data_IF_513268733125
#
_entry.id   IF_513268733125
#
_cell.length_a   1.000
_cell.length_b   1.000
_cell.length_c   1.000
_cell.angle_alpha   90.00
_cell.angle_beta   90.00
_cell.angle_gamma   90.00
#
_symmetry.space_group_name_H-M   'P 1'
#
loop_
_entity.id
_entity.type
_entity.pdbx_description
1 polymer ?
#
# COMPACT_ATOMS: atom_id res chain seq x y z
N UNK A 1 -1.29 5.80 11.38
CA UNK A 1 -0.62 4.54 11.52
C UNK A 1 -0.81 3.42 12.54
N UNK A 2 -1.07 2.19 12.31
CA UNK A 2 -1.30 0.96 12.83
C UNK A 2 -3.00 0.68 12.76
N UNK A 3 -3.87 0.84 11.84
CA UNK A 3 -4.59 0.35 11.28
C UNK A 3 -4.99 -0.56 10.01
N UNK A 4 -5.31 -1.69 10.23
CA UNK A 4 -5.73 -2.57 9.08
C UNK A 4 -6.62 -2.34 8.16
N UNK A 5 -6.25 -2.28 6.90
CA UNK A 5 -7.28 -2.31 5.80
C UNK A 5 -8.37 -3.15 5.67
N UNK A 6 -8.99 -3.42 6.60
CA UNK A 6 -10.12 -5.21 6.37
C UNK A 6 -11.59 -4.46 6.42
N UNK A 7 -12.24 -4.33 6.42
CA UNK A 7 -14.06 -4.34 7.12
C UNK A 7 -14.06 -5.06 8.06
N UNK A 8 -13.16 -6.73 8.32
CA UNK A 8 -13.58 -7.34 9.10
C UNK A 8 -13.72 -6.83 10.81
N UNK A 9 -14.80 -6.98 11.49
CA UNK A 9 -15.11 -6.89 12.50
C UNK A 9 -14.20 -7.27 13.71
N UNK A 10 -13.93 -8.67 13.27
CA UNK A 10 -13.21 -9.44 14.21
C UNK A 10 -11.78 -9.16 14.80
N UNK A 11 -11.23 -8.03 13.05
CA UNK A 11 -9.56 -7.88 13.33
C UNK A 11 -9.89 -6.43 14.26
N UNK A 12 -9.19 -6.49 15.46
CA UNK A 12 -8.83 -4.92 15.92
C UNK A 12 -8.15 -4.03 15.03
N UNK A 13 -8.76 -2.79 15.28
CA UNK A 13 -7.93 -1.42 14.38
C UNK A 13 -8.41 -1.29 13.21
N UNK A 14 -9.59 -2.21 12.92
CA UNK A 14 -9.89 -1.64 11.04
C UNK A 14 -10.11 -0.68 10.92
N UNK A 15 -10.39 -1.00 9.55
CA UNK A 15 -10.28 0.95 9.01
C UNK A 15 -11.89 1.24 9.35
N UNK A 16 -13.02 0.57 9.72
CA UNK A 16 -14.29 0.64 10.01
C UNK A 16 -14.44 0.97 11.71
N UNK A 17 -13.83 0.17 12.64
CA UNK A 17 -13.41 1.09 13.70
C UNK A 17 -12.91 2.31 14.25
N UNK A 18 -11.84 2.53 12.94
CA UNK A 18 -10.92 4.30 12.68
C UNK A 18 -11.90 4.88 12.82
N UNK A 19 -12.53 4.89 11.61
CA UNK A 19 -13.54 6.14 10.89
C UNK A 19 -14.73 5.93 11.71
N UNK A 20 -15.04 5.39 12.37
CA UNK A 20 -16.66 5.72 12.87
C UNK A 20 -15.99 5.90 14.48
N UNK A 21 -15.37 5.44 15.08
CA UNK A 21 -14.71 5.97 16.91
C UNK A 21 -14.08 6.94 16.81
N UNK A 22 -12.68 7.41 16.00
CA UNK A 22 -11.60 8.59 16.13
C UNK A 22 -12.46 9.71 15.40
N UNK A 23 -13.21 9.15 14.22
CA UNK A 23 -13.25 10.45 13.72
C UNK A 23 -14.88 10.32 12.98
N UNK A 24 -15.65 9.79 14.10
CA UNK A 24 -17.37 9.92 14.34
C UNK A 24 -18.03 9.53 12.92
N UNK A 25 -17.51 8.91 12.00
CA UNK A 25 -18.13 9.11 10.89
C UNK A 25 -18.92 7.29 10.23
N UNK A 26 -20.38 7.34 10.43
CA UNK A 26 -21.40 5.93 10.94
C UNK A 26 -21.79 6.17 9.65
N UNK A 27 -21.08 4.99 8.22
CA UNK A 27 -21.75 5.01 7.62
C UNK A 27 -23.10 4.13 7.37
N UNK A 28 -24.01 4.97 6.53
CA UNK A 28 -25.21 4.53 6.27
C UNK A 28 -25.35 3.21 5.76
N UNK A 29 -24.18 2.39 4.57
CA UNK A 29 -24.33 1.27 4.23
C UNK A 29 -23.08 0.78 4.30
N UNK A 30 -22.97 -0.36 3.74
CA UNK A 30 -21.50 -1.16 3.95
C UNK A 30 -20.03 -0.67 3.07
N UNK A 31 -19.38 0.15 3.64
CA UNK A 31 -18.26 0.52 2.86
C UNK A 31 -17.20 -0.18 2.60
N UNK A 32 -16.24 -0.44 1.83
CA UNK A 32 -15.36 -0.99 1.37
C UNK A 32 -14.04 0.07 0.51
N UNK A 33 -13.04 -0.65 0.81
CA UNK A 33 -11.73 0.12 0.98
C UNK A 33 -10.87 -0.31 -0.84
N UNK A 34 -10.82 0.64 -1.53
CA UNK A 34 -10.39 1.09 -2.91
C UNK A 34 -8.68 0.88 -2.82
N UNK A 35 -8.48 -0.28 -2.56
CA UNK A 35 -7.42 -1.02 -2.85
C UNK A 35 -6.68 -1.57 -0.96
N UNK A 36 -5.53 -1.03 -0.56
CA UNK A 36 -5.19 -1.17 0.52
C UNK A 36 -3.68 -0.62 0.88
N UNK A 37 -3.78 -0.53 2.27
CA UNK A 37 -2.76 0.50 3.01
C UNK A 37 -1.92 -0.41 3.52
N UNK A 38 -0.60 -0.76 4.05
CA UNK A 38 -0.01 -1.64 4.89
C UNK A 38 -0.41 -0.74 6.03
N UNK A 39 -0.58 -1.52 7.05
CA UNK A 39 -1.07 -1.28 8.73
C UNK A 39 0.05 -0.24 8.57
N UNK A 40 2.00 -0.29 8.80
CA UNK A 40 2.65 0.45 9.17
C UNK A 40 2.70 2.02 8.24
N UNK A 41 1.95 1.65 6.96
CA UNK A 41 2.48 2.64 6.61
C UNK A 41 1.19 4.19 6.67
N UNK A 42 0.63 5.21 6.38
CA UNK A 42 0.38 6.65 6.09
C UNK A 42 -0.42 6.64 5.17
N UNK A 43 -1.31 7.42 4.34
CA UNK A 43 -1.51 8.38 3.49
C UNK A 43 -2.74 7.94 3.39
N UNK A 44 -3.28 8.48 2.15
CA UNK A 44 -4.89 8.49 1.20
C UNK A 44 -5.24 6.75 0.99
N UNK A 45 -6.45 6.71 1.52
CA UNK A 45 -7.18 5.70 1.16
C UNK A 45 -8.72 6.26 0.62
N UNK A 46 -9.25 5.31 -0.54
CA UNK A 46 -10.55 6.25 -0.47
C UNK A 46 -11.86 4.55 -0.07
N UNK A 47 -12.74 4.92 0.18
CA UNK A 47 -13.89 4.19 0.74
C UNK A 47 -15.03 4.47 0.26
N UNK A 48 -15.44 3.33 -0.48
CA UNK A 48 -16.90 3.07 -1.29
C UNK A 48 -17.76 2.20 -0.99
N UNK A 49 -19.31 2.67 -1.42
CA UNK A 49 -20.49 1.75 -1.11
C UNK A 49 -20.53 0.99 -2.12
N UNK A 50 -19.94 0.59 -2.83
CA UNK A 50 -20.09 0.05 -4.53
C UNK A 50 -19.36 -0.68 -4.38
N UNK A 51 -19.63 -2.20 -3.84
CA UNK A 51 -18.65 -3.62 -4.25
C UNK A 51 -18.28 -3.97 -4.99
N UNK A 52 -18.50 -3.25 -6.56
CA UNK A 52 -18.50 -3.45 -7.64
C UNK A 52 -16.78 -2.73 -7.88
N UNK A 53 -16.77 -1.46 -7.32
CA UNK A 53 -15.56 -0.36 -7.54
C UNK A 53 -14.26 -0.94 -7.23
N UNK A 54 -14.22 -1.46 -6.14
CA UNK A 54 -12.85 -1.81 -5.72
C UNK A 54 -12.30 -2.70 -6.40
N UNK A 55 -12.79 -3.91 -7.62
CA UNK A 55 -12.35 -4.72 -8.19
C UNK A 55 -12.16 -4.21 -9.46
N UNK A 56 -12.73 -3.29 -9.86
CA UNK A 56 -12.96 -2.75 -11.45
C UNK A 56 -11.86 -1.55 -11.07
N UNK A 57 -11.64 -0.52 -10.54
CA UNK A 57 -10.58 0.47 -10.31
C UNK A 57 -9.27 -0.33 -9.70
N UNK A 58 -8.97 -1.21 -9.27
CA UNK A 58 -7.63 -1.96 -9.13
C UNK A 58 -7.73 -3.37 -10.08
N UNK A 59 -8.15 -3.43 -10.90
CA UNK A 59 -7.63 -4.08 -12.12
C UNK A 59 -6.19 -3.04 -13.04
N UNK A 60 -5.49 -3.86 -12.90
CA UNK A 60 -4.19 -3.78 -13.94
C UNK A 60 -4.19 -2.67 -15.37
N UNK A 61 -5.28 -3.14 -15.83
CA UNK A 61 -6.07 -2.47 -17.25
C UNK A 61 -6.07 -1.10 -17.10
N UNK A 62 -7.45 -0.62 -15.66
CA UNK A 62 -7.45 0.55 -15.72
C UNK A 62 -6.11 1.30 -14.78
N UNK A 63 -4.88 0.75 -15.17
CA UNK A 63 -3.48 2.05 -14.59
C UNK A 63 -4.21 3.33 -13.89
N UNK A 64 -4.47 3.34 -13.23
CA UNK A 64 -4.66 4.88 -11.49
C UNK A 64 -3.05 4.78 -11.20
N UNK A 65 -2.50 5.65 -11.19
CA UNK A 65 -1.38 6.28 -10.81
C UNK A 65 -1.22 6.43 -9.74
N UNK A 66 -0.25 5.83 -8.86
CA UNK A 66 -0.38 5.55 -7.29
C UNK A 66 1.02 6.62 -7.03
N UNK A 67 1.13 7.41 -6.62
CA UNK A 67 2.89 8.39 -5.81
C UNK A 67 2.58 7.99 -4.65
N UNK A 68 4.03 7.98 -3.95
CA UNK A 68 4.40 7.14 -2.53
C UNK A 68 5.39 8.16 -2.54
N UNK A 69 5.46 8.53 -0.95
CA UNK A 69 6.92 9.05 -0.68
C UNK A 69 7.51 8.21 1.24
N UNK A 70 9.01 7.97 0.39
CA UNK A 70 9.14 6.87 1.10
C UNK A 70 10.90 7.92 1.51
N UNK A 71 10.90 7.26 2.75
CA UNK A 71 12.08 7.75 3.37
C UNK A 71 12.75 6.29 4.07
N UNK A 72 14.31 6.24 3.62
CA UNK A 72 14.95 5.49 3.37
C UNK A 72 15.62 5.80 4.53
N UNK A 73 16.60 4.49 5.48
CA UNK A 73 17.59 4.85 6.03
C UNK A 73 18.83 5.03 5.90
N UNK A 74 19.25 5.05 4.86
CA UNK A 74 20.39 4.57 3.66
C UNK A 74 20.38 6.02 2.77
N UNK A 75 21.63 6.53 2.25
CA UNK A 75 21.57 7.60 0.73
C UNK A 75 22.01 6.01 -0.28
N UNK A 76 20.79 6.37 -1.18
CA UNK A 76 20.41 6.01 -2.68
C UNK A 76 21.61 6.77 -3.24
N UNK A 77 22.21 5.66 -4.27
CA UNK A 77 23.55 6.33 -5.48
C UNK A 77 22.33 6.48 -6.73
N UNK A 78 22.96 6.85 -7.20
CA UNK A 78 22.32 7.05 -8.83
C UNK A 78 21.92 5.96 -9.58
N UNK A 79 22.65 4.87 -9.10
CA UNK A 79 23.00 3.50 -10.30
C UNK A 79 21.84 2.64 -9.13
N UNK A 80 21.31 3.36 -7.85
CA UNK A 80 19.81 2.05 -7.39
C UNK A 80 19.01 3.05 -7.76
N UNK A 81 18.80 4.17 -7.97
CA UNK A 81 17.85 5.03 -8.29
C UNK A 81 17.29 4.36 -9.89
N UNK A 82 18.52 4.04 -10.80
CA UNK A 82 18.23 3.90 -12.43
C UNK A 82 17.90 2.36 -12.43
N UNK A 83 18.01 1.18 -10.91
CA UNK A 83 17.28 -0.14 -11.09
C UNK A 83 16.42 0.15 -10.78
N UNK A 84 15.62 1.08 -10.05
CA UNK A 84 13.80 0.82 -9.15
C UNK A 84 13.05 1.81 -10.84
N UNK A 85 13.67 3.05 -11.63
CA UNK A 85 12.99 3.35 -12.67
C UNK A 85 12.86 2.08 -13.72
N UNK A 86 14.10 1.43 -13.98
CA UNK A 86 13.87 0.08 -15.28
C UNK A 86 13.29 -0.70 -14.14
N UNK A 87 12.76 -1.56 -13.07
CA UNK A 87 11.98 -2.34 -12.26
C UNK A 87 13.45 -2.81 -11.77
N UNK A 88 13.12 -3.30 -10.89
CA UNK A 88 13.88 -4.52 -9.65
C UNK A 88 12.81 -5.58 -9.67
N UNK A 89 13.93 -6.86 -9.62
CA UNK A 89 13.33 -8.40 -9.28
C UNK A 89 13.00 -8.01 -7.96
N UNK A 90 11.42 -8.56 -7.47
CA UNK A 90 11.43 -8.82 -5.92
C UNK A 90 10.73 -10.36 -6.10
N UNK A 91 11.05 -10.40 -4.85
CA UNK A 91 10.73 -11.89 -4.01
C UNK A 91 9.66 -11.66 -2.96
N UNK A 92 8.75 -12.26 -3.17
CA UNK A 92 7.63 -12.55 -2.34
C UNK A 92 6.89 -13.67 -1.80
N UNK A 93 6.70 -13.90 -0.61
CA UNK A 93 6.65 -15.42 0.05
C UNK A 93 5.01 -15.06 0.17
N UNK A 94 4.04 -15.86 -0.60
CA UNK A 94 2.43 -15.80 0.00
C UNK A 94 2.57 -16.09 0.92
N UNK A 95 1.00 -16.25 1.37
CA UNK A 95 0.88 -17.28 2.48
C UNK A 95 0.74 -18.79 2.56
N UNK A 96 0.11 -18.73 1.32
CA UNK A 96 0.12 -19.85 0.38
C UNK A 96 1.37 -21.00 -0.19
N UNK A 97 1.87 -20.31 -0.64
CA UNK A 97 3.09 -20.53 -0.92
C UNK A 97 4.24 -21.12 0.13
N UNK A 98 4.02 -20.76 1.61
CA UNK A 98 5.13 -21.34 2.60
C UNK A 98 4.55 -22.98 3.14
N UNK A 99 2.99 -23.31 1.85
CA UNK A 99 3.02 -24.68 2.26
C UNK A 99 3.69 -25.49 1.25
N UNK A 100 3.98 -24.76 -0.12
CA UNK A 100 4.52 -25.30 -1.52
C UNK A 100 6.21 -25.07 -1.54
N UNK A 101 6.49 -24.42 -0.88
CA UNK A 101 8.35 -23.92 -0.67
C UNK A 101 8.67 -22.88 -1.94
N UNK A 102 7.94 -22.33 -2.54
CA UNK A 102 8.36 -21.80 -3.68
C UNK A 102 7.77 -20.00 -3.43
N UNK A 103 8.73 -19.28 -3.15
CA UNK A 103 8.94 -18.25 -3.21
C UNK A 103 8.43 -17.04 -4.93
N UNK A 104 7.68 -16.42 -4.46
CA UNK A 104 7.12 -15.44 -6.06
C UNK A 104 8.24 -15.18 -6.19
N UNK A 105 8.85 -15.01 -7.60
CA UNK A 105 9.67 -13.74 -8.38
C UNK A 105 9.01 -13.02 -9.23
N UNK A 106 9.12 -11.73 -9.02
CA UNK A 106 8.30 -11.08 -9.93
C UNK A 106 9.47 -9.77 -10.50
N UNK A 107 9.55 -9.06 -11.53
CA UNK A 107 9.86 -7.95 -12.03
C UNK A 107 8.55 -6.94 -11.75
N UNK A 108 8.82 -5.53 -10.98
CA UNK A 108 8.39 -4.44 -11.10
C UNK A 108 8.59 -4.21 -12.46
N UNK A 109 7.06 -3.03 -12.76
CA UNK A 109 7.24 -2.32 -13.88
C UNK A 109 8.19 -0.90 -13.73
N UNK A 110 8.98 -0.52 -14.62
CA UNK A 110 9.16 0.54 -14.68
C UNK A 110 8.56 1.60 -14.38
N UNK A 111 9.22 2.55 -13.04
CA UNK A 111 8.25 3.47 -12.88
C UNK A 111 9.25 5.08 -12.43
N UNK A 112 8.18 6.04 -12.25
CA UNK A 112 9.13 7.24 -11.90
C UNK A 112 10.00 7.05 -10.46
N UNK A 113 10.76 8.43 -10.43
CA UNK A 113 11.55 7.99 -9.27
C UNK A 113 12.12 9.74 -8.91
N UNK A 114 11.58 9.98 -7.85
CA UNK A 114 11.96 11.71 -7.46
C UNK A 114 12.81 11.13 -6.56
N UNK A 115 14.05 11.65 -6.01
CA UNK A 115 15.10 11.58 -4.91
C UNK A 115 15.68 12.93 -4.46
N UNK A 116 15.13 13.13 -2.85
CA UNK A 116 15.41 14.24 -2.46
C UNK A 116 16.64 13.82 -1.33
N UNK A 117 17.25 14.71 -1.04
CA UNK A 117 18.29 14.59 -0.09
C UNK A 117 17.85 15.09 1.37
N UNK A 118 17.56 14.50 2.34
CA UNK A 118 16.86 15.27 3.55
C UNK A 118 18.15 15.07 4.68
N UNK A 119 18.69 16.21 5.20
CA UNK A 119 19.70 16.23 6.45
C UNK A 119 18.51 16.08 7.75
N UNK A 120 18.54 14.65 8.58
CA UNK A 120 18.01 15.05 9.72
C UNK A 120 18.73 15.35 10.53
N UNK A 121 18.58 16.38 11.36
CA UNK A 121 19.45 17.14 12.45
C UNK A 121 19.50 15.83 13.27
N UNK A 122 19.68 15.24 13.88
CA UNK A 122 19.55 14.23 15.11
C UNK A 122 20.14 15.04 16.47
N UNK A 123 18.86 15.83 16.96
CA UNK A 123 19.21 16.07 18.26
C UNK A 123 19.17 15.23 19.03
#
# INVERSE_FOLDING_TARGET
RGIVCTTDPDIPNNIIDEITINHGYNPKHRVYTVGRLDKESSGLILLTSDGRLPNSILRSEHAHTKVYRVRVDHQLEERDLDKLRRGVMIMTMSAQDRKRGKALRARTKPCDVEYEHVYVERY
#
